data_IF_194328037125
#
_entry.id   IF_194328037125
#
_cell.length_a   1.000
_cell.length_b   1.000
_cell.length_c   1.000
_cell.angle_alpha   90.00
_cell.angle_beta   90.00
_cell.angle_gamma   90.00
#
_symmetry.space_group_name_H-M   'P 1'
#
loop_
_entity.id
_entity.type
_entity.pdbx_description
1 polymer ?
#
# COMPACT_ATOMS: atom_id res chain seq x y z
N UNK A 1 -7.59 -33.15 -59.22
CA UNK A 1 -7.61 -32.88 -57.77
C UNK A 1 -7.84 -34.87 -56.89
N UNK A 2 -6.84 -35.20 -56.45
CA UNK A 2 -7.29 -36.82 -55.79
C UNK A 2 -8.68 -37.15 -55.07
N UNK A 3 -9.03 -38.25 -55.20
CA UNK A 3 -10.64 -38.37 -54.05
C UNK A 3 -9.62 -38.16 -52.24
N UNK A 4 -8.15 -38.13 -52.11
CA UNK A 4 -8.08 -38.16 -50.77
C UNK A 4 -8.01 -36.31 -50.61
N UNK A 5 -7.51 -35.53 -51.62
CA UNK A 5 -7.66 -33.91 -51.30
C UNK A 5 -8.79 -33.57 -50.87
N UNK A 6 -9.81 -34.23 -51.14
CA UNK A 6 -11.39 -33.94 -51.43
C UNK A 6 -12.17 -34.10 -50.17
N UNK A 7 -11.58 -35.18 -49.77
CA UNK A 7 -11.88 -35.80 -48.06
C UNK A 7 -11.25 -34.89 -47.25
N UNK A 8 -10.06 -34.29 -47.20
CA UNK A 8 -9.07 -33.45 -46.52
C UNK A 8 -9.67 -32.25 -46.05
N UNK A 9 -10.19 -32.11 -47.72
CA UNK A 9 -10.51 -30.72 -47.55
C UNK A 9 -12.42 -30.33 -46.78
N UNK A 10 -13.04 -31.68 -47.05
CA UNK A 10 -14.35 -31.90 -46.09
C UNK A 10 -13.93 -31.89 -45.01
N UNK A 11 -13.37 -32.50 -44.32
CA UNK A 11 -12.85 -32.55 -43.09
C UNK A 11 -11.99 -31.39 -42.25
N UNK A 12 -11.69 -30.49 -42.61
CA UNK A 12 -11.10 -29.23 -42.66
C UNK A 12 -12.12 -28.46 -42.38
N UNK A 13 -13.17 -28.05 -43.46
CA UNK A 13 -14.24 -27.57 -43.58
C UNK A 13 -15.51 -27.64 -42.01
N UNK A 14 -15.30 -29.01 -42.28
CA UNK A 14 -16.75 -29.53 -40.94
C UNK A 14 -15.61 -29.27 -39.81
N UNK A 15 -14.55 -29.45 -39.58
CA UNK A 15 -13.47 -28.93 -37.73
C UNK A 15 -13.98 -27.29 -38.15
N UNK A 16 -13.55 -26.43 -39.16
CA UNK A 16 -14.10 -24.96 -38.70
C UNK A 16 -15.76 -24.65 -38.93
N UNK A 17 -16.33 -25.32 -39.20
CA UNK A 17 -17.56 -25.34 -38.23
C UNK A 17 -17.96 -25.69 -36.90
N UNK A 18 -17.54 -26.60 -36.53
CA UNK A 18 -17.46 -26.78 -35.02
C UNK A 18 -16.73 -25.70 -34.19
N UNK A 19 -15.75 -25.48 -34.82
CA UNK A 19 -14.99 -24.66 -33.74
C UNK A 19 -15.55 -23.47 -33.91
N UNK A 20 -16.21 -22.31 -34.99
CA UNK A 20 -16.84 -21.66 -35.05
C UNK A 20 -18.21 -21.48 -34.56
N UNK A 21 -18.94 -22.76 -33.80
CA UNK A 21 -20.07 -23.38 -33.30
C UNK A 21 -19.48 -22.78 -31.74
N UNK A 22 -19.00 -23.45 -31.07
CA UNK A 22 -18.05 -23.62 -29.92
C UNK A 22 -17.80 -22.35 -29.14
N UNK A 23 -17.50 -21.41 -30.06
CA UNK A 23 -16.95 -19.88 -29.56
C UNK A 23 -18.08 -19.03 -29.59
N UNK A 24 -18.96 -19.32 -30.99
CA UNK A 24 -20.17 -18.62 -30.64
C UNK A 24 -21.20 -19.22 -29.25
N UNK A 25 -20.79 -20.39 -28.95
CA UNK A 25 -22.15 -20.79 -28.09
C UNK A 25 -21.24 -20.04 -26.84
N UNK A 26 -19.79 -20.39 -26.86
CA UNK A 26 -19.20 -19.37 -25.22
C UNK A 26 -19.69 -18.00 -25.01
N UNK A 27 -19.81 -17.41 -26.55
CA UNK A 27 -20.11 -15.97 -26.60
C UNK A 27 -22.14 -15.86 -25.71
N UNK A 28 -22.12 -16.77 -26.20
CA UNK A 28 -24.14 -16.54 -25.88
C UNK A 28 -24.19 -17.37 -24.43
N UNK A 29 -23.34 -18.12 -24.18
CA UNK A 29 -23.80 -18.48 -22.70
C UNK A 29 -22.95 -17.80 -21.60
N UNK A 30 -23.02 -16.27 -21.92
CA UNK A 30 -22.23 -14.97 -21.35
C UNK A 30 -21.38 -15.54 -19.79
N UNK A 31 -20.16 -16.61 -20.33
CA UNK A 31 -19.24 -16.81 -19.40
C UNK A 31 -17.94 -16.43 -19.90
N UNK A 32 -18.05 -15.22 -20.71
CA UNK A 32 -17.75 -14.13 -20.22
C UNK A 32 -18.71 -13.77 -19.23
N UNK A 33 -18.27 -13.99 -17.78
CA UNK A 33 -18.38 -13.83 -16.26
C UNK A 33 -17.61 -12.25 -17.00
N UNK A 34 -17.37 -11.26 -16.92
CA UNK A 34 -17.40 -10.00 -16.02
C UNK A 34 -17.22 -10.60 -14.89
N UNK A 35 -15.85 -11.19 -14.77
CA UNK A 35 -15.26 -11.37 -13.26
C UNK A 35 -15.10 -9.76 -13.18
N UNK A 36 -15.98 -9.28 -12.63
CA UNK A 36 -15.77 -7.92 -11.14
C UNK A 36 -14.67 -9.60 -10.78
N UNK A 37 -13.91 -9.67 -10.50
CA UNK A 37 -12.76 -9.86 -9.18
C UNK A 37 -13.20 -9.22 -8.53
N UNK A 38 -14.21 -9.62 -7.37
CA UNK A 38 -13.94 -8.56 -5.91
C UNK A 38 -12.94 -7.58 -5.93
N UNK A 39 -12.47 -6.56 -6.52
CA UNK A 39 -11.66 -5.56 -6.77
C UNK A 39 -11.50 -5.71 -4.60
N UNK A 40 -10.43 -6.84 -4.17
CA UNK A 40 -10.33 -6.62 -3.29
C UNK A 40 -9.62 -5.38 -3.30
N UNK A 41 -10.91 -4.23 -2.55
CA UNK A 41 -10.46 -2.84 -2.23
C UNK A 41 -9.19 -2.61 -1.83
N UNK A 42 -8.20 -2.58 -2.48
CA UNK A 42 -6.69 -2.21 -1.94
C UNK A 42 -7.14 -0.87 -0.89
N UNK A 43 -7.38 -1.51 0.27
CA UNK A 43 -7.31 -0.40 1.37
C UNK A 43 -6.09 0.13 1.38
N UNK A 44 -6.28 1.04 0.30
CA UNK A 44 -4.98 2.20 0.05
C UNK A 44 -4.04 2.48 1.67
N UNK A 45 -3.55 1.44 2.18
CA UNK A 45 -3.09 1.78 3.31
C UNK A 45 -2.39 3.05 3.14
N UNK A 46 -2.63 3.92 4.09
CA UNK A 46 -2.53 5.70 4.06
C UNK A 46 -0.66 5.62 4.63
N UNK A 47 -0.20 6.46 3.63
CA UNK A 47 1.68 6.79 3.37
C UNK A 47 1.76 6.70 4.83
N UNK A 48 1.43 6.78 6.02
CA UNK A 48 2.15 7.20 6.97
C UNK A 48 0.44 6.59 7.70
N UNK A 49 0.91 5.76 8.72
CA UNK A 49 0.23 4.77 9.09
C UNK A 49 0.58 4.48 10.56
N UNK A 50 -0.38 4.17 12.35
CA UNK A 50 0.53 3.34 12.83
C UNK A 50 0.62 1.46 12.78
N UNK A 51 2.24 1.34 13.41
CA UNK A 51 2.30 -0.47 12.71
C UNK A 51 1.00 -0.76 13.85
N UNK A 52 0.75 -1.93 13.16
CA UNK A 52 0.12 -2.70 13.98
C UNK A 52 0.34 -3.46 15.22
N UNK A 53 1.49 -3.88 15.56
CA UNK A 53 2.27 -4.39 16.70
C UNK A 53 2.42 -3.34 17.80
N UNK A 54 2.75 -2.70 17.17
CA UNK A 54 3.44 -1.43 18.48
C UNK A 54 3.40 0.01 18.04
N UNK A 55 2.18 0.49 17.37
CA UNK A 55 1.78 1.74 17.06
C UNK A 55 3.04 2.46 16.46
N UNK A 56 4.06 2.14 15.94
CA UNK A 56 5.19 3.00 15.36
C UNK A 56 4.77 3.59 14.44
N UNK A 57 5.45 4.97 14.07
CA UNK A 57 5.34 5.44 12.79
C UNK A 57 6.80 5.48 12.43
N UNK A 58 6.92 4.63 11.53
CA UNK A 58 8.01 4.66 10.24
C UNK A 58 8.67 5.62 10.03
N UNK A 59 8.08 6.79 9.66
CA UNK A 59 8.73 7.90 8.77
C UNK A 59 9.26 8.79 9.75
N UNK A 60 8.24 8.84 11.09
CA UNK A 60 9.20 9.56 12.29
C UNK A 60 10.12 8.43 13.06
N UNK A 61 10.06 7.31 13.28
CA UNK A 61 11.52 6.42 13.84
C UNK A 61 12.58 6.71 12.93
N UNK A 62 12.01 6.92 11.78
CA UNK A 62 13.60 7.14 10.70
C UNK A 62 13.85 8.43 10.72
N UNK A 63 13.26 9.40 10.77
CA UNK A 63 13.36 10.81 10.94
C UNK A 63 14.84 11.11 12.16
N UNK A 64 13.93 11.15 13.28
CA UNK A 64 14.45 10.79 14.76
C UNK A 64 15.90 9.98 14.94
N UNK A 65 16.31 8.85 14.31
CA UNK A 65 17.49 8.15 14.18
C UNK A 65 18.55 8.99 13.10
N UNK A 66 18.10 9.68 12.01
CA UNK A 66 18.83 10.90 11.99
C UNK A 66 19.11 12.37 12.06
N UNK A 67 18.37 12.26 13.41
CA UNK A 67 18.36 13.85 13.57
C UNK A 67 18.94 14.17 15.19
N UNK A 68 18.54 12.83 15.95
CA UNK A 68 18.82 12.55 17.09
C UNK A 68 20.30 12.53 17.13
N UNK A 69 21.34 13.63 18.27
CA UNK A 69 21.99 14.04 18.91
C UNK A 69 23.16 12.22 19.32
N UNK A 70 22.37 11.74 20.16
CA UNK A 70 22.67 9.50 20.43
C UNK A 70 21.25 9.30 19.53
N UNK A 71 21.47 8.80 18.17
CA UNK A 71 20.32 7.56 17.89
C UNK A 71 20.12 6.50 18.59
N UNK A 72 21.62 5.74 18.97
CA UNK A 72 21.71 4.85 19.90
C UNK A 72 20.66 5.02 21.12
N UNK A 73 20.58 5.56 21.84
CA UNK A 73 20.08 6.31 23.13
C UNK A 73 18.26 6.30 22.72
N UNK A 74 17.64 6.20 21.62
CA UNK A 74 16.14 6.21 21.54
C UNK A 74 15.57 5.15 21.49
N UNK A 75 14.41 5.36 22.54
CA UNK A 75 13.83 4.49 23.29
C UNK A 75 12.21 5.05 22.90
N UNK A 76 11.51 4.52 22.36
CA UNK A 76 10.17 4.70 22.07
C UNK A 76 9.14 4.72 23.62
N UNK A 77 8.45 5.51 24.20
CA UNK A 77 7.60 5.42 25.35
C UNK A 77 5.88 5.13 24.88
N UNK A 78 5.22 5.93 24.19
CA UNK A 78 3.96 6.41 24.11
C UNK A 78 3.97 7.01 22.29
N UNK A 79 2.87 6.53 21.49
CA UNK A 79 2.66 6.96 20.04
C UNK A 79 0.97 7.09 20.23
N UNK A 80 0.81 8.15 19.74
CA UNK A 80 -0.56 8.65 19.63
C UNK A 80 -0.97 7.95 18.06
N UNK A 81 -2.61 8.16 17.58
CA UNK A 81 -3.28 8.22 16.63
C UNK A 81 -2.65 8.69 15.79
N UNK A 82 -2.26 8.03 14.07
CA UNK A 82 -2.16 9.08 13.09
C UNK A 82 -3.50 9.74 12.55
N UNK A 83 -3.31 11.04 12.40
CA UNK A 83 -4.33 11.63 11.95
C UNK A 83 -3.88 12.55 10.47
N UNK A 84 -4.99 12.39 9.30
CA UNK A 84 -5.37 12.94 8.28
C UNK A 84 -5.68 13.71 8.42
N UNK A 85 -5.39 15.03 7.45
CA UNK A 85 -5.56 16.55 7.80
C UNK A 85 -6.45 16.24 6.14
N UNK A 86 -7.98 16.27 6.10
CA UNK A 86 -8.75 16.13 4.30
C UNK A 86 -8.18 16.77 3.57
N UNK A 87 -7.91 18.15 3.84
CA UNK A 87 -7.79 18.95 3.06
C UNK A 87 -6.34 19.23 2.05
N UNK A 88 -5.38 19.14 3.26
CA UNK A 88 -3.85 19.28 3.11
C UNK A 88 -3.53 17.91 2.48
N UNK A 89 -4.11 17.11 3.26
CA UNK A 89 -3.68 15.67 2.80
C UNK A 89 -1.86 15.43 3.64
N UNK A 90 -1.87 16.03 4.46
CA UNK A 90 -0.63 16.27 5.62
C UNK A 90 -1.11 15.17 6.66
N UNK A 91 -0.13 14.63 7.16
CA UNK A 91 -0.66 13.48 8.39
C UNK A 91 0.37 14.13 10.11
N UNK A 92 -0.44 14.03 10.72
CA UNK A 92 -0.40 14.52 12.01
C UNK A 92 -0.23 13.21 13.23
N UNK A 93 0.87 13.33 14.15
CA UNK A 93 1.19 12.20 14.73
C UNK A 93 1.92 12.94 16.48
N UNK A 94 1.60 12.54 17.48
CA UNK A 94 2.05 12.34 18.89
C UNK A 94 3.30 11.43 18.78
N UNK A 95 4.04 11.59 19.44
CA UNK A 95 5.32 10.58 19.57
C UNK A 95 5.39 11.10 20.92
N UNK A 96 5.75 10.85 22.29
CA UNK A 96 6.75 10.33 23.13
C UNK A 96 7.57 9.21 23.07
N UNK A 97 9.00 9.60 23.56
CA UNK A 97 10.29 9.09 23.52
C UNK A 97 11.16 9.88 24.27
N UNK A 98 11.93 8.70 24.57
CA UNK A 98 13.47 9.24 25.59
C UNK A 98 14.53 9.29 24.69
N UNK A 99 15.43 10.04 25.03
CA UNK A 99 16.75 10.00 24.23
C UNK A 99 18.08 11.21 24.69
N UNK A 100 19.22 10.66 24.77
CA UNK A 100 20.13 11.14 25.43
C UNK A 100 19.81 12.89 24.60
N UNK A 101 20.30 14.15 25.09
CA UNK A 101 20.07 15.30 24.75
C UNK A 101 21.93 15.65 24.63
N UNK A 102 22.54 16.57 23.70
CA UNK A 102 23.61 17.22 23.14
C UNK A 102 25.01 17.06 24.57
N UNK A 103 24.32 17.15 25.71
CA UNK A 103 24.86 16.85 27.01
C UNK A 103 25.26 15.50 27.17
N UNK A 104 24.72 14.32 26.91
CA UNK A 104 24.57 13.05 27.23
C UNK A 104 23.40 12.70 27.93
N UNK A 105 22.79 14.01 28.82
CA UNK A 105 21.62 13.69 29.72
C UNK A 105 20.30 13.06 28.80
N UNK A 106 19.86 11.82 29.43
CA UNK A 106 18.62 11.32 29.14
C UNK A 106 17.89 12.19 29.30
N UNK A 107 16.83 12.52 28.21
CA UNK A 107 15.61 13.58 28.33
C UNK A 107 14.19 12.80 27.86
N UNK A 108 13.21 13.17 28.31
CA UNK A 108 11.68 12.52 27.38
C UNK A 108 11.28 13.67 26.84
N UNK A 109 10.87 13.52 25.68
CA UNK A 109 10.49 14.37 24.56
C UNK A 109 9.22 14.20 24.17
N UNK A 110 8.10 14.80 24.27
CA UNK A 110 7.01 14.38 23.52
C UNK A 110 6.60 15.54 22.81
N UNK A 111 6.34 14.92 21.17
CA UNK A 111 6.65 15.97 19.99
C UNK A 111 5.27 15.22 19.40
N UNK A 112 4.85 16.84 18.95
CA UNK A 112 3.90 16.53 17.36
C UNK A 112 4.69 16.39 16.39
N UNK A 113 4.26 15.46 15.44
CA UNK A 113 5.04 15.62 13.72
C UNK A 113 4.23 15.99 12.87
N UNK A 114 4.17 16.67 12.22
CA UNK A 114 3.85 16.71 11.00
C UNK A 114 4.19 16.30 9.51
N UNK A 115 3.97 15.83 8.92
CA UNK A 115 4.60 15.21 8.17
C UNK A 115 3.16 15.21 6.68
N UNK A 116 4.27 15.41 5.41
CA UNK A 116 3.01 15.89 4.21
C UNK A 116 2.89 14.27 3.62
N UNK A 117 1.64 14.42 2.50
CA UNK A 117 1.36 13.46 1.82
C UNK A 117 2.08 12.29 1.27
N UNK A 118 3.52 12.45 1.38
CA UNK A 118 4.33 11.76 0.58
C UNK A 118 4.96 11.22 1.79
N UNK A 119 4.86 11.59 3.29
CA UNK A 119 5.13 10.72 4.36
C UNK A 119 6.69 11.42 4.99
N UNK A 120 7.01 12.88 4.36
CA UNK A 120 8.43 13.46 4.82
C UNK A 120 7.41 14.54 6.12
N UNK A 121 8.58 14.30 7.50
CA UNK A 121 8.35 14.95 8.09
C UNK A 121 8.88 16.61 7.63
N UNK A 122 7.47 17.57 8.02
CA UNK A 122 7.70 18.57 7.65
C UNK A 122 8.22 19.38 8.99
N UNK A 123 7.79 19.31 9.63
CA UNK A 123 7.68 20.13 11.07
C UNK A 123 7.71 19.31 12.71
N UNK A 124 8.25 19.31 13.26
CA UNK A 124 7.92 18.97 15.04
C UNK A 124 7.71 19.98 15.91
N UNK A 125 6.66 20.15 16.79
CA UNK A 125 6.16 21.04 18.23
C UNK A 125 6.42 20.07 19.28
N UNK A 126 7.02 20.88 20.41
CA UNK A 126 6.57 20.47 21.60
C UNK A 126 5.22 20.35 22.41
N UNK A 127 5.03 19.45 22.97
CA UNK A 127 3.89 19.43 23.49
C UNK A 127 4.06 19.55 25.04
N UNK A 128 3.10 21.04 25.67
CA UNK A 128 3.46 21.59 26.52
C UNK A 128 2.01 21.06 27.78
#
# INVERSE_FOLDING_TARGET
MTPQEKKKAKFNLSLLAIITLIVASIMAAGIFNDSTEPQEKEESVAVVHNDELDGSVRQVTQFLKKNLNDPGSYESVEWGPVTENPHTKWFIVRHKYRAKNGYGATQIYNQIFTLDSLGTVLSTSDVE
#
